data_IF_199114356052
#
_entry.id   IF_199114356052
#
_cell.length_a   1.000
_cell.length_b   1.000
_cell.length_c   1.000
_cell.angle_alpha   90.00
_cell.angle_beta   90.00
_cell.angle_gamma   90.00
#
_symmetry.space_group_name_H-M   'P 1'
#
loop_
_entity.id
_entity.type
_entity.pdbx_description
1 polymer ?
#
# COMPACT_ATOMS: atom_id res chain seq x y z
N UNK A 1 24.96 -17.67 -26.80
CA UNK A 1 24.55 -17.90 -24.97
C UNK A 1 23.52 -16.75 -24.90
N UNK A 2 22.42 -17.31 -25.02
CA UNK A 2 21.04 -16.69 -24.29
C UNK A 2 20.88 -16.90 -22.94
N UNK A 3 21.29 -15.56 -21.76
CA UNK A 3 21.29 -16.00 -20.43
C UNK A 3 19.73 -16.19 -20.11
N UNK A 4 19.04 -17.77 -20.27
CA UNK A 4 17.79 -17.36 -20.41
C UNK A 4 17.95 -17.89 -18.59
N UNK A 5 17.32 -16.57 -18.01
CA UNK A 5 17.01 -16.43 -16.73
C UNK A 5 16.14 -17.94 -16.81
N UNK A 6 16.49 -18.76 -15.41
CA UNK A 6 16.05 -20.14 -15.34
C UNK A 6 14.68 -20.01 -14.52
N UNK A 7 13.91 -20.76 -14.88
CA UNK A 7 12.70 -20.75 -14.05
C UNK A 7 12.54 -20.17 -12.42
N UNK A 8 13.11 -21.07 -11.95
CA UNK A 8 13.82 -20.96 -10.37
C UNK A 8 14.58 -19.17 -10.75
N UNK A 9 14.82 -18.98 -10.94
CA UNK A 9 15.42 -17.19 -10.88
C UNK A 9 14.28 -16.25 -11.04
N UNK A 10 13.27 -16.88 -11.97
CA UNK A 10 12.00 -15.56 -11.77
C UNK A 10 10.99 -16.12 -10.61
N UNK A 11 11.10 -17.39 -10.19
CA UNK A 11 9.93 -17.93 -9.16
C UNK A 11 10.72 -16.97 -7.90
N UNK A 12 12.26 -17.61 -7.75
CA UNK A 12 12.90 -16.57 -6.80
C UNK A 12 12.56 -15.10 -6.28
N UNK A 13 12.24 -14.32 -7.53
CA UNK A 13 12.06 -12.84 -7.45
C UNK A 13 10.43 -12.70 -7.17
N UNK A 14 9.59 -13.32 -7.60
CA UNK A 14 8.27 -13.53 -7.03
C UNK A 14 8.00 -13.79 -5.73
N UNK A 15 8.37 -14.98 -5.25
CA UNK A 15 8.68 -15.28 -3.82
C UNK A 15 9.43 -14.80 -2.51
N UNK A 16 10.37 -13.62 -3.35
CA UNK A 16 11.08 -13.16 -2.24
C UNK A 16 10.21 -11.98 -1.43
N UNK A 17 10.57 -12.23 0.11
CA UNK A 17 9.65 -11.41 1.14
C UNK A 17 10.27 -10.40 1.60
N UNK A 18 11.02 -9.75 0.98
CA UNK A 18 12.61 -9.29 1.48
C UNK A 18 11.42 -7.65 1.51
N UNK A 19 11.39 -6.96 2.57
CA UNK A 19 10.55 -5.95 2.70
C UNK A 19 9.11 -5.74 2.82
N UNK A 20 8.52 -7.23 3.06
CA UNK A 20 6.96 -7.01 2.93
C UNK A 20 6.77 -7.33 4.74
N UNK A 21 6.26 -6.19 4.73
CA UNK A 21 5.38 -6.35 6.40
C UNK A 21 4.32 -7.14 5.76
N UNK A 22 4.07 -8.65 7.15
CA UNK A 22 3.29 -9.34 6.77
C UNK A 22 1.94 -8.62 8.30
N UNK A 23 0.89 -8.07 8.10
CA UNK A 23 -0.17 -7.97 9.07
C UNK A 23 -0.49 -9.07 9.76
N UNK A 24 -0.10 -9.17 11.48
CA UNK A 24 -0.30 -9.85 12.27
C UNK A 24 -1.47 -10.48 12.45
N UNK A 25 -2.31 -10.06 11.87
CA UNK A 25 -3.97 -10.15 12.21
C UNK A 25 -4.29 -10.96 11.02
N UNK A 26 -4.40 -10.74 9.68
CA UNK A 26 -4.43 -11.16 8.85
C UNK A 26 -4.41 -12.15 7.69
N UNK A 27 -2.60 -12.23 8.28
CA UNK A 27 -1.20 -12.62 7.42
C UNK A 27 -1.24 -12.49 5.71
N UNK A 28 -1.75 -11.37 5.59
CA UNK A 28 -1.73 -10.82 3.98
C UNK A 28 -0.51 -9.60 4.61
N UNK A 29 0.16 -9.62 3.65
CA UNK A 29 0.61 -8.53 2.65
C UNK A 29 0.64 -7.10 2.66
N UNK A 30 1.30 -6.30 3.62
CA UNK A 30 0.72 -4.85 4.21
C UNK A 30 1.55 -3.93 2.84
N UNK A 31 0.28 -3.57 1.93
CA UNK A 31 0.69 -2.71 1.07
C UNK A 31 1.02 -1.05 1.62
N UNK A 32 1.43 -0.07 1.39
CA UNK A 32 1.94 1.05 0.89
C UNK A 32 0.65 1.91 0.12
N UNK A 33 -0.63 2.40 0.22
CA UNK A 33 -1.05 3.48 -0.68
C UNK A 33 -0.75 5.01 -0.16
N UNK A 34 -0.76 5.99 -1.06
CA UNK A 34 -1.05 7.19 -1.27
C UNK A 34 -2.53 7.60 -1.23
N UNK A 35 -2.76 8.40 -0.03
CA UNK A 35 -4.55 9.14 0.09
C UNK A 35 -3.80 10.34 -0.09
N UNK A 36 -4.68 10.87 -1.13
CA UNK A 36 -5.04 12.10 -1.76
C UNK A 36 -6.48 12.44 -1.06
N UNK A 37 -6.36 13.53 0.09
CA UNK A 37 -7.69 13.91 0.28
C UNK A 37 -7.92 15.80 0.19
N UNK A 38 -9.03 16.09 0.03
CA UNK A 38 -8.93 17.68 0.34
C UNK A 38 -9.03 17.75 1.62
N UNK A 39 -7.54 18.96 2.51
CA UNK A 39 -7.98 19.40 2.44
C UNK A 39 -9.02 20.73 2.79
N UNK A 40 -9.79 21.28 4.09
CA UNK A 40 -10.71 21.94 4.18
C UNK A 40 -9.52 23.46 5.07
N UNK A 41 -9.56 24.09 3.40
CA UNK A 41 -8.64 25.45 3.97
C UNK A 41 -9.79 26.06 3.85
N UNK A 42 -9.37 27.83 5.12
CA UNK A 42 -10.17 29.01 5.48
C UNK A 42 -10.26 29.93 4.16
N UNK A 43 -9.75 30.07 3.11
CA UNK A 43 -9.59 30.39 2.10
C UNK A 43 -9.92 29.65 0.98
N UNK A 44 -11.02 29.96 0.38
CA UNK A 44 -12.10 29.21 -0.71
C UNK A 44 -11.16 28.12 -1.78
N UNK A 45 -9.87 27.99 -1.84
CA UNK A 45 -9.21 27.60 -2.82
C UNK A 45 -9.00 25.57 -1.70
N UNK A 46 -9.55 24.86 -3.02
CA UNK A 46 -8.71 23.45 -2.72
C UNK A 46 -7.53 23.03 -2.79
N UNK A 47 -7.21 22.26 -1.60
CA UNK A 47 -5.66 21.73 -1.80
C UNK A 47 -5.51 20.52 -1.32
N UNK A 48 -4.81 19.56 -1.90
CA UNK A 48 -4.87 18.10 -1.49
C UNK A 48 -3.55 17.75 -0.36
N UNK A 49 -4.88 17.51 0.41
CA UNK A 49 -3.45 16.67 1.76
C UNK A 49 -3.32 15.09 1.19
N UNK A 50 -1.84 15.16 1.22
CA UNK A 50 -0.59 13.30 0.87
C UNK A 50 -1.16 13.09 2.20
N UNK A 51 -1.46 11.56 2.36
CA UNK A 51 -1.16 10.84 3.12
C UNK A 51 -0.55 9.38 3.22
N UNK A 52 0.51 8.91 3.97
CA UNK A 52 0.76 7.65 3.48
C UNK A 52 0.40 6.63 4.59
N UNK A 53 -0.51 5.02 3.67
CA UNK A 53 -0.57 4.89 4.30
C UNK A 53 -0.52 3.11 4.66
N UNK A 54 -0.75 2.76 5.44
CA UNK A 54 -0.51 0.82 5.40
C UNK A 54 -1.70 -0.04 5.38
N UNK A 55 -1.91 -0.17 4.41
CA UNK A 55 -3.25 -1.30 3.68
C UNK A 55 -2.78 -2.36 3.70
N UNK A 56 -4.33 -2.91 4.80
CA UNK A 56 -4.13 -4.55 5.04
C UNK A 56 -5.47 -5.10 4.55
N UNK A 57 -5.69 -6.32 4.75
CA UNK A 57 -7.22 -6.92 4.39
C UNK A 57 -8.41 -6.70 5.66
N UNK A 58 -7.83 -6.23 6.57
CA UNK A 58 -8.59 -5.79 7.87
C UNK A 58 -8.61 -3.95 7.82
N UNK A 59 -7.89 -3.69 7.22
CA UNK A 59 -8.60 -1.88 7.28
C UNK A 59 -8.70 -1.78 5.88
N UNK A 60 -8.60 -2.34 4.44
CA UNK A 60 -9.19 -1.62 4.02
C UNK A 60 -10.53 -1.50 3.34
N UNK A 61 -11.12 -1.89 4.14
CA UNK A 61 -12.68 -1.15 4.04
C UNK A 61 -12.89 0.08 4.66
N UNK A 62 -11.90 -0.18 5.60
CA UNK A 62 -12.28 1.39 6.79
C UNK A 62 -11.71 3.04 5.90
N UNK A 63 -10.38 2.16 5.34
CA UNK A 63 -9.60 3.01 4.22
C UNK A 63 -10.48 3.87 3.65
N UNK A 64 -11.17 2.67 2.45
CA UNK A 64 -11.82 2.97 1.26
C UNK A 64 -13.00 3.87 1.36
N UNK A 65 -13.18 3.41 2.72
CA UNK A 65 -14.94 4.24 3.31
C UNK A 65 -14.76 5.59 3.93
N UNK A 66 -13.27 6.37 3.80
CA UNK A 66 -12.99 7.57 4.42
C UNK A 66 -13.11 7.58 5.83
N UNK A 67 -12.91 7.02 6.54
CA UNK A 67 -12.85 6.61 7.66
C UNK A 67 -11.34 6.17 8.28
N UNK A 68 -10.82 7.50 7.76
CA UNK A 68 -9.50 7.24 8.84
C UNK A 68 -9.36 8.59 9.33
N UNK A 69 -9.96 8.60 10.52
CA UNK A 69 -9.54 9.83 11.65
C UNK A 69 -8.19 10.51 11.47
N UNK A 70 -8.09 11.84 11.08
CA UNK A 70 -7.51 13.08 11.49
C UNK A 70 -5.72 12.43 10.90
#
# INVERSE_FOLDING_TARGET
>A
MAKGKAFAAKLAHELSTEGKVICSVCNTEIKKIKLVRSRKSKAATWAPKYQLINICKCNEKDILAGKVDA
#
